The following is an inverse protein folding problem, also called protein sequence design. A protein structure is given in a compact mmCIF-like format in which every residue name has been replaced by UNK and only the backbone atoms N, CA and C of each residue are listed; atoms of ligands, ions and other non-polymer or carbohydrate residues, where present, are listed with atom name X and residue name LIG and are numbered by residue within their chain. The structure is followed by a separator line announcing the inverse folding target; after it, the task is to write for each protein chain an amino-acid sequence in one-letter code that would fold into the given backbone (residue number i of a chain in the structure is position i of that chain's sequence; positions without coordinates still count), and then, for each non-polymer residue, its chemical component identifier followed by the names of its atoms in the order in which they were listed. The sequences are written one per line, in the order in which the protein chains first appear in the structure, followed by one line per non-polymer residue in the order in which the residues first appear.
data_IF_144646785726
#
_entry.id   IF_144646785726
#
_cell.length_a   1.000
_cell.length_b   1.000
_cell.length_c   1.000
_cell.angle_alpha   90.00
_cell.angle_beta   90.00
_cell.angle_gamma   90.00
#
_symmetry.space_group_name_H-M   'P 1'
#
loop_
_entity.id
_entity.type
_entity.pdbx_description
1 polymer ?
#
# COMPACT_ATOMS: atom_id res chain seq x y z
N UNK A 1 10.44 27.52 -6.18
CA UNK A 1 8.89 27.52 -5.14
C UNK A 1 7.92 26.83 -5.67
N UNK A 2 8.14 25.74 -4.72
CA UNK A 2 6.97 24.50 -4.90
C UNK A 2 5.35 25.21 -4.38
N UNK A 3 4.72 24.70 -6.16
CA UNK A 3 3.12 25.20 -5.51
C UNK A 3 2.47 23.61 -5.68
N UNK A 4 1.17 23.59 -4.39
CA UNK A 4 0.83 22.58 -4.07
C UNK A 4 -0.64 22.68 -4.61
N UNK A 5 -1.34 21.60 -5.41
CA UNK A 5 -2.69 21.45 -5.67
C UNK A 5 -3.69 20.48 -5.06
N UNK A 6 -4.42 21.42 -4.41
CA UNK A 6 -5.79 20.33 -4.43
C UNK A 6 -7.31 20.47 -4.74
N UNK A 7 -6.98 19.14 -5.35
CA UNK A 7 -7.99 18.64 -6.23
C UNK A 7 -9.18 18.47 -5.84
N UNK A 8 -8.87 17.42 -4.67
CA UNK A 8 -10.39 17.09 -3.82
C UNK A 8 -9.72 17.33 -2.42
N UNK A 9 -10.71 17.65 -1.69
CA UNK A 9 -10.51 18.60 -0.30
C UNK A 9 -11.44 20.16 -0.25
N UNK A 10 -11.68 20.09 1.06
CA UNK A 10 -11.90 21.35 2.01
C UNK A 10 -12.45 22.43 0.94
N UNK A 11 -10.97 22.69 0.03
CA UNK A 11 -11.24 23.51 -0.68
C UNK A 11 -9.98 23.58 -1.68
N UNK A 12 -10.35 23.58 -2.65
CA UNK A 12 -9.84 23.34 -4.64
C UNK A 12 -8.81 24.59 -4.50
N UNK A 13 -8.02 24.36 -5.38
CA UNK A 13 -6.98 25.63 -5.09
C UNK A 13 -5.36 25.32 -5.47
N UNK A 14 -5.20 26.57 -5.78
CA UNK A 14 -3.38 26.17 -5.67
C UNK A 14 -3.28 26.91 -4.64
N UNK A 15 -1.81 26.31 -3.70
CA UNK A 15 -1.60 26.71 -2.34
C UNK A 15 0.11 26.69 -2.33
N UNK A 16 0.67 28.12 -1.56
CA UNK A 16 1.81 28.23 -1.78
C UNK A 16 2.84 27.97 -0.87
N UNK A 17 1.94 26.95 -0.07
CA UNK A 17 2.48 26.37 1.48
C UNK A 17 1.99 24.84 1.73
N UNK A 18 2.64 24.00 2.27
CA UNK A 18 2.42 22.74 2.63
C UNK A 18 1.07 22.67 3.37
N UNK A 19 1.71 23.92 4.72
CA UNK A 19 0.52 23.90 5.82
C UNK A 19 -0.83 24.24 5.65
N UNK A 20 -0.94 25.42 4.57
CA UNK A 20 -2.46 25.57 3.85
C UNK A 20 -3.08 24.63 3.40
N UNK A 21 -2.38 23.86 2.00
CA UNK A 21 -3.06 22.72 1.69
C UNK A 21 -3.21 21.60 2.26
N UNK A 22 -2.20 21.10 3.38
CA UNK A 22 -2.63 20.24 4.14
C UNK A 22 -3.69 20.57 5.04
N UNK A 23 -4.15 21.24 5.17
CA UNK A 23 -5.71 21.96 6.51
C UNK A 23 -6.83 21.24 5.29
N UNK A 24 -6.57 21.42 3.65
CA UNK A 24 -8.22 21.12 2.82
C UNK A 24 -8.00 19.91 2.46
N UNK A 25 -6.62 18.84 2.68
CA UNK A 25 -6.95 17.52 2.09
C UNK A 25 -6.97 16.42 3.66
N UNK A 26 -6.55 17.21 4.68
CA UNK A 26 -6.29 16.00 5.96
C UNK A 26 -7.57 15.83 6.63
N UNK A 27 -8.46 14.67 7.02
CA UNK A 27 -9.54 14.18 7.21
C UNK A 27 -10.59 14.35 6.49
N UNK A 28 -10.53 14.78 5.18
CA UNK A 28 -11.09 14.86 3.93
C UNK A 28 -11.72 13.48 3.07
N UNK A 29 -12.04 12.78 3.17
CA UNK A 29 -12.43 11.56 2.04
C UNK A 29 -12.06 11.76 0.93
N UNK A 30 -11.28 11.10 0.09
CA UNK A 30 -11.36 10.49 -1.31
C UNK A 30 -10.31 12.00 -1.76
N UNK A 31 -9.38 12.58 -0.58
CA UNK A 31 -8.38 13.91 -1.07
C UNK A 31 -7.62 13.61 -2.02
N UNK A 32 -6.94 14.54 -2.86
CA UNK A 32 -5.98 14.20 -3.65
C UNK A 32 -5.39 15.48 -4.06
N UNK A 33 -4.07 15.87 -3.86
CA UNK A 33 -3.31 16.59 -3.69
C UNK A 33 -1.98 16.35 -4.44
N UNK A 34 -1.51 17.43 -5.43
CA UNK A 34 -0.07 17.24 -6.24
C UNK A 34 1.02 18.36 -5.75
N UNK A 35 1.75 17.94 -5.82
CA UNK A 35 2.75 18.99 -6.01
C UNK A 35 3.80 19.67 -7.05
N UNK A 36 3.95 21.15 -7.28
CA UNK A 36 4.63 21.19 -8.73
C UNK A 36 5.87 22.37 -8.39
N UNK A 37 6.61 22.36 -9.11
CA UNK A 37 7.94 22.80 -9.55
C UNK A 37 7.50 24.31 -10.16
N UNK A 38 6.34 24.18 -10.90
CA UNK A 38 5.89 25.53 -11.51
C UNK A 38 4.35 25.58 -11.46
N UNK A 39 4.28 26.58 -11.27
CA UNK A 39 2.60 27.33 -10.52
C UNK A 39 1.61 27.48 -12.27
N UNK A 40 2.01 27.73 -13.19
CA UNK A 40 1.19 27.29 -14.26
C UNK A 40 0.96 25.50 -14.50
N UNK A 41 2.01 25.10 -14.66
CA UNK A 41 1.48 23.16 -14.93
C UNK A 41 0.56 23.26 -13.34
N UNK A 42 0.59 23.41 -12.55
CA UNK A 42 -0.09 23.24 -11.01
C UNK A 42 -2.03 24.14 -11.37
N UNK A 43 -1.85 25.08 -12.01
CA UNK A 43 -2.98 25.67 -12.36
C UNK A 43 -3.66 25.04 -13.58
N UNK A 44 -2.50 25.08 -14.87
CA UNK A 44 -3.33 23.90 -16.26
C UNK A 44 -3.96 22.42 -15.32
N UNK A 45 -3.00 21.89 -14.59
CA UNK A 45 -3.80 20.44 -14.03
C UNK A 45 -4.82 20.96 -13.29
N UNK A 46 -5.01 21.74 -12.61
CA UNK A 46 -6.45 22.36 -11.47
C UNK A 46 -7.39 22.03 -12.60
N UNK A 47 -7.49 23.36 -13.43
CA UNK A 47 -8.27 23.51 -14.45
C UNK A 47 -9.14 22.35 -15.43
N UNK A 48 -7.54 21.41 -15.48
CA UNK A 48 -7.80 20.17 -16.32
C UNK A 48 -8.81 19.26 -15.47
N UNK A 49 -8.70 19.08 -14.29
CA UNK A 49 -9.56 18.32 -13.68
C UNK A 49 -11.06 18.56 -13.49
N UNK A 50 -11.15 19.83 -13.36
CA UNK A 50 -12.45 20.32 -13.55
C UNK A 50 -13.66 19.85 -15.00
N UNK A 51 -12.23 19.91 -15.82
CA UNK A 51 -13.10 19.53 -17.25
C UNK A 51 -13.10 17.91 -17.69
N UNK A 52 -12.94 17.34 -16.93
CA UNK A 52 -13.10 15.92 -16.77
C UNK A 52 -11.59 15.25 -17.05
N UNK A 53 -10.56 15.86 -16.91
CA UNK A 53 -9.04 15.40 -17.20
C UNK A 53 -8.68 14.64 -16.18
N UNK A 54 -7.81 13.89 -16.96
CA UNK A 54 -6.71 12.69 -16.07
C UNK A 54 -6.81 13.44 -14.48
N UNK A 55 -7.64 11.93 -13.45
CA UNK A 55 -7.26 12.58 -11.98
C UNK A 55 -5.94 11.82 -11.74
N UNK A 56 -4.97 12.45 -10.75
CA UNK A 56 -3.77 11.68 -10.14
C UNK A 56 -3.95 10.54 -9.87
N UNK A 57 -5.30 9.89 -8.98
CA UNK A 57 -5.59 8.82 -8.39
C UNK A 57 -6.79 8.49 -9.38
N UNK A 58 -7.50 8.56 -10.28
CA UNK A 58 -8.37 7.27 -11.03
C UNK A 58 -7.59 6.41 -11.06
N UNK A 59 -8.40 5.37 -11.26
CA UNK A 59 -8.16 3.82 -11.76
C UNK A 59 -6.90 3.19 -10.84
N UNK A 60 -6.22 3.61 -10.24
CA UNK A 60 -5.45 3.21 -9.27
C UNK A 60 -5.77 2.66 -8.29
N UNK A 61 -5.62 1.33 -7.92
CA UNK A 61 -5.83 0.32 -7.02
C UNK A 61 -4.71 0.40 -6.08
N UNK A 62 -4.99 -0.27 -4.95
CA UNK A 62 -3.71 0.01 -3.63
C UNK A 62 -4.07 -1.50 -2.86
N UNK A 63 -2.97 -2.42 -3.29
CA UNK A 63 -3.18 -3.56 -2.32
C UNK A 63 -2.36 -3.16 -1.25
N UNK A 64 -2.55 -3.62 0.31
CA UNK A 64 -2.35 -3.92 1.02
C UNK A 64 -1.96 -5.50 1.25
N UNK A 65 -0.38 -5.66 1.68
CA UNK A 65 0.19 -6.66 1.87
C UNK A 65 0.28 -7.03 3.66
N UNK A 66 0.48 -6.35 4.33
CA UNK A 66 0.77 -5.99 5.84
C UNK A 66 -0.06 -4.76 5.80
N UNK A 67 -1.12 -5.07 7.00
CA UNK A 67 -2.04 -4.11 7.67
C UNK A 67 -2.71 -4.44 8.73
N UNK A 68 -3.91 -3.48 8.95
CA UNK A 68 -4.86 -3.88 9.87
C UNK A 68 -5.61 -4.88 9.56
N UNK A 69 -6.16 -4.47 7.93
CA UNK A 69 -6.76 -5.36 7.00
C UNK A 69 -6.06 -5.50 5.83
N UNK A 70 -5.52 -6.38 5.64
CA UNK A 70 -4.85 -6.61 3.97
C UNK A 70 -5.78 -7.04 3.27
N UNK A 71 -5.60 -6.70 1.87
CA UNK A 71 -6.34 -6.65 1.07
C UNK A 71 -6.43 -5.45 0.03
N UNK A 72 -7.88 -5.37 -1.23
CA UNK A 72 -7.40 -4.22 -2.31
C UNK A 72 -8.20 -3.74 -2.30
N UNK A 73 -7.92 -2.09 -1.94
CA UNK A 73 -8.73 -1.03 -2.25
C UNK A 73 -8.47 -0.08 -3.12
N UNK A 74 -9.95 0.50 -3.57
CA UNK A 74 -9.96 1.14 -5.21
C UNK A 74 -9.83 2.87 -4.40
N UNK A 75 -9.22 3.20 -3.40
CA UNK A 75 -8.76 4.69 -2.92
C UNK A 75 -7.52 4.27 -1.83
N UNK A 76 -7.21 5.28 -1.91
CA UNK A 76 -5.76 5.72 -1.27
C UNK A 76 -6.02 6.06 0.00
N UNK A 77 -7.66 6.38 0.63
CA UNK A 77 -7.56 6.68 1.83
C UNK A 77 -8.07 5.94 2.63
N UNK A 78 -8.77 4.29 1.67
CA UNK A 78 -9.26 3.24 2.51
C UNK A 78 -8.03 2.39 2.74
N UNK A 79 -6.77 2.33 2.07
CA UNK A 79 -5.87 1.95 2.09
C UNK A 79 -4.86 2.08 3.02
N UNK A 80 -4.86 3.91 3.02
CA UNK A 80 -4.32 4.87 4.15
C UNK A 80 -4.62 4.18 5.72
N UNK A 81 -5.73 3.78 5.83
CA UNK A 81 -6.58 3.68 7.24
C UNK A 81 -6.02 2.06 7.42
N UNK A 82 -5.61 1.50 6.91
CA UNK A 82 -4.94 0.24 7.13
C UNK A 82 -3.78 0.15 7.69
N UNK A 83 -2.61 1.22 6.91
CA UNK A 83 -1.37 1.39 6.97
C UNK A 83 -1.07 1.94 7.63
N UNK A 84 -1.81 3.00 7.98
CA UNK A 84 -1.09 4.72 8.38
C UNK A 84 -0.92 4.17 10.03
N UNK A 85 0.29 4.52 10.82
CA UNK A 85 0.63 3.84 12.52
C UNK A 85 0.53 2.22 12.22
N UNK A 86 0.46 1.64 11.36
CA UNK A 86 0.44 0.07 11.82
C UNK A 86 2.35 -0.12 11.52
N UNK A 87 2.73 -1.12 12.38
CA UNK A 87 4.16 -1.26 12.59
C UNK A 87 4.77 -2.58 11.60
N UNK A 88 5.51 -1.72 10.61
CA UNK A 88 5.97 -2.95 9.69
C UNK A 88 4.79 -3.11 8.44
N UNK A 89 4.07 -1.79 8.16
CA UNK A 89 2.85 -2.43 7.08
C UNK A 89 3.79 -2.17 5.86
N UNK A 90 3.24 -2.83 4.50
CA UNK A 90 3.44 -2.95 3.48
C UNK A 90 2.12 -2.70 2.32
N UNK A 91 2.67 -2.04 0.91
CA UNK A 91 1.45 -1.68 0.66
C UNK A 91 2.07 -1.73 -1.22
N UNK A 92 1.35 -1.16 -2.09
CA UNK A 92 1.26 -0.75 -3.70
C UNK A 92 0.68 -0.18 -4.25
N UNK A 93 0.32 0.63 -4.91
CA UNK A 93 -0.25 1.07 -6.30
C UNK A 93 0.24 0.22 -7.35
N UNK A 94 -1.28 0.18 -8.04
CA UNK A 94 -1.03 -0.94 -9.28
C UNK A 94 -1.95 0.17 -10.32
N UNK A 95 -1.60 -0.27 -12.22
CA UNK A 95 -3.08 0.52 -12.91
C UNK A 95 -3.95 -0.31 -12.72
N UNK A 96 -4.28 -1.49 -12.77
CA UNK A 96 -5.13 -2.52 -12.69
C UNK A 96 -5.74 -3.31 -11.63
N UNK A 97 -7.00 -4.43 -11.31
CA UNK A 97 -7.27 -4.67 -9.78
C UNK A 97 -6.63 -6.13 -10.24
N UNK A 98 -6.49 -6.98 -11.51
CA UNK A 98 -5.76 -8.41 -11.93
C UNK A 98 -3.96 -7.79 -11.10
N UNK A 99 -3.20 -6.82 -11.51
CA UNK A 99 -2.00 -7.02 -10.91
C UNK A 99 -2.35 -6.92 -9.59
N UNK A 100 -3.12 -6.19 -8.51
CA UNK A 100 -3.24 -6.04 -6.80
C UNK A 100 -3.81 -7.34 -6.76
N UNK A 101 -4.57 -8.13 -7.82
CA UNK A 101 -4.94 -9.37 -7.18
C UNK A 101 -3.65 -10.32 -7.19
N UNK A 102 -3.03 -10.63 -8.23
CA UNK A 102 -1.75 -11.41 -8.25
C UNK A 102 -0.75 -11.02 -6.99
N UNK A 103 -0.46 -9.73 -6.84
CA UNK A 103 0.63 -8.97 -5.76
C UNK A 103 0.27 -9.77 -4.70
N UNK A 104 -1.21 -9.86 -4.18
CA UNK A 104 -1.49 -10.39 -3.13
C UNK A 104 -1.61 -11.55 -2.54
N UNK A 105 -2.17 -12.14 -4.21
CA UNK A 105 -1.71 -14.01 -3.92
C UNK A 105 -0.36 -14.35 -3.99
N UNK A 106 0.51 -13.51 -4.45
CA UNK A 106 2.42 -14.16 -4.43
C UNK A 106 2.36 -13.78 -3.06
N UNK A 107 1.58 -12.29 -2.09
CA UNK A 107 2.26 -12.20 -0.83
C UNK A 107 2.06 -13.55 0.64
N UNK A 108 0.59 -13.70 -0.41
CA UNK A 108 0.02 -14.66 0.71
C UNK A 108 0.96 -16.27 0.74
N UNK A 109 1.17 -16.49 -0.76
CA UNK A 109 2.11 -18.32 -1.07
C UNK A 109 3.32 -17.62 -0.22
N UNK A 110 4.44 -16.86 -0.38
CA UNK A 110 5.41 -16.52 0.13
C UNK A 110 5.34 -16.76 1.70
N UNK A 111 4.29 -16.28 1.99
CA UNK A 111 4.17 -16.33 3.63
C UNK A 111 4.41 -17.86 4.31
N UNK A 112 3.28 -18.46 3.57
CA UNK A 112 3.01 -19.84 3.70
C UNK A 112 4.35 -20.62 3.59
N UNK A 113 4.84 -20.23 2.15
CA UNK A 113 5.81 -21.38 2.31
C UNK A 113 7.26 -21.26 3.07
N UNK A 114 7.53 -20.01 4.07
CA UNK A 114 8.57 -20.11 5.13
C UNK A 114 8.10 -21.19 5.97
N UNK A 115 7.03 -20.52 6.74
CA UNK A 115 6.47 -21.88 7.71
C UNK A 115 6.31 -23.12 7.54
N UNK A 116 6.37 -23.64 6.11
CA UNK A 116 6.03 -25.54 5.85
C UNK A 116 7.72 -25.59 6.05
N UNK A 117 8.29 -25.06 5.19
CA UNK A 117 9.78 -25.47 5.22
C UNK A 117 10.50 -25.57 6.33
N UNK A 118 9.88 -24.04 7.66
CA UNK A 118 10.65 -24.40 8.78
C UNK A 118 9.93 -25.35 9.77
N UNK A 119 8.54 -26.10 9.48
CA UNK A 119 7.91 -26.98 10.00
C UNK A 119 8.63 -28.24 9.20
N UNK A 120 9.19 -28.40 8.13
CA UNK A 120 9.34 -29.96 7.47
C UNK A 120 10.69 -29.91 8.31
N UNK A 121 11.88 -28.88 8.55
CA UNK A 121 13.14 -29.17 9.03
C UNK A 121 13.08 -29.32 10.26
N UNK A 122 12.34 -28.62 11.00
CA UNK A 122 12.47 -29.26 12.49
C UNK A 122 11.48 -30.93 12.54
N UNK A 123 10.82 -31.65 12.09
CA UNK A 123 10.26 -33.02 11.88
C UNK A 123 11.27 -33.94 11.66
N UNK A 124 11.96 -33.30 10.42
CA UNK A 124 12.75 -33.77 9.77
C UNK A 124 14.09 -33.97 10.83
N UNK A 125 14.61 -33.31 11.44
CA UNK A 125 15.72 -33.15 12.52
C UNK A 125 14.90 -33.99 13.52
N UNK A 126 14.19 -33.55 14.50
CA UNK A 126 13.18 -34.51 15.18
C UNK A 126 13.56 -36.17 15.21
N UNK A 127 12.99 -36.49 13.74
CA UNK A 127 13.04 -38.13 13.05
C UNK A 127 14.40 -38.39 12.86
N UNK A 128 15.26 -38.08 12.91
CA UNK A 128 16.80 -38.14 12.64
C UNK A 128 17.51 -38.19 14.14
N UNK A 129 17.18 -37.66 15.19
CA UNK A 129 17.34 -37.82 16.66
C UNK A 129 16.96 -39.26 17.06
N UNK A 130 15.55 -39.05 16.87
CA UNK A 130 14.61 -40.47 17.34
C UNK A 130 15.26 -41.50 16.62
N UNK A 131 15.77 -41.89 15.39
CA UNK A 131 15.97 -42.88 14.59
C UNK A 131 17.72 -43.61 15.37
N UNK A 132 18.41 -42.26 15.68
CA UNK A 132 19.54 -42.19 16.16
C UNK A 132 19.56 -43.31 17.77
N UNK A 133 18.71 -42.69 18.68
CA UNK A 133 18.30 -43.32 19.91
C UNK A 133 17.88 -44.46 19.80
N UNK A 134 16.89 -44.75 19.15
CA UNK A 134 16.49 -45.81 19.02
C UNK A 134 17.62 -47.15 18.41
N UNK A 135 18.39 -46.73 17.40
CA UNK A 135 20.02 -47.53 16.96
C UNK A 135 20.91 -47.69 18.62
N UNK A 136 20.74 -46.45 18.54
CA UNK A 136 21.45 -46.88 20.41
C UNK A 136 21.21 -47.85 21.37
N UNK A 137 19.85 -47.81 21.77
CA UNK A 137 19.02 -48.89 22.46
C UNK A 137 19.20 -50.47 21.90
N UNK A 138 19.90 -50.19 20.99
CA UNK A 138 19.94 -51.96 20.57
C UNK A 138 21.48 -52.51 20.46
N UNK A 139 21.83 -51.95 21.16
CA UNK A 139 23.18 -52.04 21.43
C UNK A 139 23.74 -52.60 22.85
#
# INVERSE_FOLDING_TARGET
MIVWVVFVGRRLGTYNIWGEAKTQVEGFPNNCHKSYDKREDAENDLRAFHTGGPSPTRGKVYAVFVGRKPGIYSSWYEAKKQVNGFPNNSFRAFKTRDDAEKAVAEFASSSNQVVQNENEDFLNVQLEIQLTISNLKLR
#
